data_IF_465879229674
#
_entry.id   IF_465879229674
#
_cell.length_a   1.000
_cell.length_b   1.000
_cell.length_c   1.000
_cell.angle_alpha   90.00
_cell.angle_beta   90.00
_cell.angle_gamma   90.00
#
_symmetry.space_group_name_H-M   'P 1'
#
loop_
_entity.id
_entity.type
_entity.pdbx_description
1 polymer ?
#
# COMPACT_ATOMS: atom_id res chain seq x y z
N UNK A 1 30.18 -14.74 12.21
CA UNK A 1 29.55 -13.76 12.33
C UNK A 1 28.49 -13.32 11.65
N UNK A 2 27.59 -13.93 11.36
CA UNK A 2 26.42 -13.43 10.51
C UNK A 2 25.97 -12.35 10.85
N UNK A 3 26.29 -11.29 9.36
CA UNK A 3 25.26 -10.00 9.50
C UNK A 3 23.63 -10.10 9.74
N UNK A 4 23.46 -9.35 10.64
CA UNK A 4 22.17 -9.24 11.05
C UNK A 4 21.69 -8.81 9.79
N UNK A 5 20.50 -9.74 9.31
CA UNK A 5 20.02 -9.14 8.63
C UNK A 5 18.65 -7.85 8.71
N UNK A 6 19.03 -7.18 8.18
CA UNK A 6 17.97 -6.01 8.21
C UNK A 6 16.83 -6.58 8.20
N UNK A 7 15.42 -6.81 8.83
CA UNK A 7 14.22 -7.03 8.41
C UNK A 7 14.14 -6.37 6.94
N UNK A 8 13.60 -7.17 6.40
CA UNK A 8 12.82 -6.62 4.73
C UNK A 8 11.84 -5.88 5.16
N UNK A 9 11.22 -4.64 4.54
CA UNK A 9 10.30 -4.08 4.70
C UNK A 9 9.97 -3.30 2.97
N UNK A 10 8.78 -3.42 2.94
CA UNK A 10 8.15 -2.36 1.98
C UNK A 10 6.91 -1.24 1.82
N UNK A 11 7.36 -0.13 1.48
CA UNK A 11 6.44 0.81 1.22
C UNK A 11 5.27 0.55 0.45
N UNK A 12 4.20 0.82 0.65
CA UNK A 12 3.20 0.85 -0.28
C UNK A 12 2.19 1.97 -0.24
N UNK A 13 2.30 2.99 -1.57
CA UNK A 13 2.03 4.25 -1.53
C UNK A 13 1.15 3.85 -2.80
N UNK A 14 0.37 5.03 -2.44
CA UNK A 14 -0.66 5.01 -4.05
C UNK A 14 -0.23 6.19 -4.67
N UNK A 15 -0.70 6.03 -6.58
CA UNK A 15 -1.22 7.18 -7.05
C UNK A 15 -2.03 8.40 -7.09
N UNK A 16 -3.26 7.58 -6.08
CA UNK A 16 -3.82 8.37 -5.48
C UNK A 16 -4.95 7.65 -4.48
N UNK A 17 -6.62 7.77 -3.99
CA UNK A 17 -6.99 7.10 -2.84
C UNK A 17 -7.87 6.47 -4.32
N UNK A 18 -8.25 4.93 -3.94
CA UNK A 18 -8.90 4.49 -4.03
C UNK A 18 -8.53 3.31 -5.45
N UNK A 19 -7.03 3.39 -5.49
CA UNK A 19 -6.03 2.75 -6.51
C UNK A 19 -6.15 1.35 -6.04
N UNK A 20 -6.68 0.68 -4.85
CA UNK A 20 -6.67 -0.91 -4.63
C UNK A 20 -5.37 -0.63 -3.84
N UNK A 21 -4.70 -0.15 -3.23
CA UNK A 21 -3.30 -0.72 -2.03
C UNK A 21 -3.80 -1.62 -1.17
N UNK A 22 -4.98 -1.55 -0.48
CA UNK A 22 -5.18 -2.46 0.42
C UNK A 22 -5.73 -3.93 0.10
N UNK A 23 -6.19 -3.40 -1.02
CA UNK A 23 -6.42 -5.03 -1.96
C UNK A 23 -5.06 -5.57 -2.04
N UNK A 24 -4.01 -4.93 -2.36
CA UNK A 24 -2.67 -5.50 -3.13
C UNK A 24 -1.84 -5.62 -2.09
N UNK A 25 -2.14 -5.16 -0.86
CA UNK A 25 -1.14 -5.20 0.16
C UNK A 25 -1.76 -6.24 0.62
N UNK A 26 -3.06 -7.16 0.78
CA UNK A 26 -3.61 -7.60 1.72
C UNK A 26 -2.92 -9.27 0.16
N UNK A 27 -2.90 -9.03 -0.57
CA UNK A 27 -2.49 -10.14 -1.97
C UNK A 27 -1.14 -10.31 -1.55
N UNK A 28 -0.51 -9.54 -1.53
CA UNK A 28 1.15 -9.74 -1.09
C UNK A 28 1.29 -10.48 0.46
N UNK A 29 0.62 -9.74 1.33
CA UNK A 29 0.35 -10.59 2.75
C UNK A 29 0.49 -11.97 2.21
N UNK A 30 -0.80 -12.37 2.06
CA UNK A 30 -1.30 -13.61 1.59
C UNK A 30 0.05 -14.60 0.99
N UNK A 31 0.21 -13.77 -0.34
CA UNK A 31 1.43 -14.38 -1.13
C UNK A 31 2.56 -14.56 -0.35
N UNK A 32 3.04 -14.04 0.14
CA UNK A 32 5.13 -13.50 1.03
C UNK A 32 4.32 -15.27 2.32
N UNK A 33 2.87 -14.73 2.65
CA UNK A 33 2.84 -16.20 3.78
C UNK A 33 2.97 -17.53 3.43
N UNK A 34 2.08 -17.52 2.31
CA UNK A 34 2.41 -19.04 1.34
C UNK A 34 3.89 -19.37 0.99
N UNK A 35 4.98 -18.58 1.17
CA UNK A 35 6.44 -18.43 0.90
C UNK A 35 6.86 -18.94 2.35
N UNK A 36 6.19 -19.10 2.95
CA UNK A 36 6.54 -19.57 4.73
C UNK A 36 7.03 -18.51 5.42
N UNK A 37 6.61 -17.06 4.96
CA UNK A 37 7.15 -16.00 5.78
C UNK A 37 6.50 -15.33 6.94
N UNK A 38 7.40 -15.36 8.13
CA UNK A 38 6.66 -14.20 9.01
C UNK A 38 6.24 -12.82 8.98
N UNK A 39 4.71 -12.46 8.30
CA UNK A 39 4.76 -11.05 7.81
C UNK A 39 4.17 -10.65 8.80
N UNK A 40 4.84 -8.90 9.33
CA UNK A 40 3.85 -7.98 9.71
C UNK A 40 3.44 -7.31 8.65
N UNK A 41 2.31 -6.62 9.17
CA UNK A 41 1.75 -5.58 8.24
C UNK A 41 1.18 -4.36 9.46
N UNK A 42 1.17 -3.04 8.59
CA UNK A 42 0.97 -1.94 9.64
C UNK A 42 -0.04 -0.85 7.96
N UNK A 43 -1.21 -0.18 8.56
CA UNK A 43 -1.55 0.96 7.92
C UNK A 43 -1.67 2.17 8.62
N UNK A 44 -0.72 2.87 9.31
CA UNK A 44 -0.49 3.73 10.37
C UNK A 44 -1.73 4.59 10.42
N UNK A 45 -2.03 4.95 9.81
CA UNK A 45 -3.60 6.23 9.72
C UNK A 45 -4.62 5.55 8.83
N UNK A 46 -5.46 5.75 9.18
CA UNK A 46 -6.62 6.21 8.33
C UNK A 46 -7.77 6.75 8.77
N UNK A 47 -8.37 7.11 7.31
CA UNK A 47 -9.30 7.67 7.60
C UNK A 47 -10.65 7.61 7.33
N UNK A 48 -11.95 7.59 7.13
CA UNK A 48 -13.28 7.25 6.90
C UNK A 48 -13.74 6.28 7.66
N UNK A 49 -12.86 5.64 8.71
CA UNK A 49 -13.41 4.23 9.56
C UNK A 49 -14.78 4.40 10.47
N UNK A 50 -15.43 3.61 10.10
CA UNK A 50 -17.16 3.65 10.98
C UNK A 50 -16.59 3.13 12.34
N UNK A 51 -17.28 3.50 12.99
CA UNK A 51 -16.81 2.93 14.71
C UNK A 51 -17.40 1.86 14.97
N UNK A 52 -18.46 1.53 14.42
CA UNK A 52 -18.87 0.05 14.00
C UNK A 52 -18.58 -0.60 12.76
N UNK A 53 -17.90 -0.48 12.42
CA UNK A 53 -17.52 -1.17 11.20
C UNK A 53 -15.46 -1.47 11.13
N UNK A 54 -15.32 -1.03 11.92
CA UNK A 54 -13.70 -1.29 12.12
C UNK A 54 -13.08 -2.72 11.35
N UNK A 55 -13.69 -3.75 11.72
CA UNK A 55 -13.34 -4.54 10.59
C UNK A 55 -13.54 -4.90 9.53
N UNK A 56 -14.63 -3.83 8.63
CA UNK A 56 -14.66 -3.54 7.43
C UNK A 56 -13.77 -2.50 6.59
N UNK A 57 -12.71 -1.73 7.74
CA UNK A 57 -12.04 -0.80 7.41
C UNK A 57 -10.69 -1.62 6.29
N UNK A 58 -9.64 -0.88 5.89
CA UNK A 58 -9.17 -1.32 5.43
C UNK A 58 -8.00 -1.76 6.18
N UNK A 59 -7.48 -1.16 7.56
CA UNK A 59 -6.55 -1.78 8.27
C UNK A 59 -7.87 -3.18 9.00
N UNK A 60 -8.66 -3.35 8.98
CA UNK A 60 -9.40 -4.53 9.25
C UNK A 60 -9.32 -5.66 8.74
N UNK A 61 -9.54 -5.54 7.49
CA UNK A 61 -9.37 -6.38 6.30
C UNK A 61 -8.29 -6.77 6.33
N UNK A 62 -6.84 -6.07 6.59
CA UNK A 62 -5.70 -6.60 6.85
C UNK A 62 -5.15 -7.39 7.90
N UNK A 63 -5.75 -6.98 8.86
CA UNK A 63 -5.60 -7.98 9.98
C UNK A 63 -6.53 -8.85 9.85
N UNK A 64 -7.64 -9.35 9.32
CA UNK A 64 -8.07 -10.47 9.46
C UNK A 64 -7.35 -11.52 8.68
N UNK A 65 -6.24 -11.17 7.76
CA UNK A 65 -5.53 -12.05 6.95
C UNK A 65 -4.29 -12.13 7.73
N UNK A 66 -3.99 -11.99 8.79
CA UNK A 66 -2.95 -12.02 9.75
C UNK A 66 -2.77 -12.69 10.48
N UNK A 67 -2.05 -13.98 10.67
CA UNK A 67 -2.26 -15.38 11.30
C UNK A 67 -0.87 -15.59 12.82
N UNK A 68 -1.16 -15.42 13.69
CA UNK A 68 -2.17 -15.00 14.55
C UNK A 68 -2.88 -13.40 14.46
N UNK A 69 -4.38 -13.35 14.34
CA UNK A 69 -5.06 -11.92 14.19
C UNK A 69 -4.26 -10.47 15.46
N UNK A 70 -3.37 -9.89 14.69
CA UNK A 70 -3.12 -8.71 16.01
C UNK A 70 -4.07 -7.73 16.80
N UNK A 71 -3.12 -6.90 17.55
CA UNK A 71 -4.51 -5.91 17.81
C UNK A 71 -4.44 -4.96 16.76
N UNK A 72 -6.03 -4.50 16.78
CA UNK A 72 -6.29 -3.24 16.09
C UNK A 72 -5.46 -2.56 16.09
N UNK A 73 -5.02 -2.03 17.28
CA UNK A 73 -3.97 -0.61 17.50
C UNK A 73 -2.08 -0.79 16.56
N UNK A 74 -1.99 -2.35 16.77
CA UNK A 74 -0.63 -2.94 15.94
C UNK A 74 -1.11 -2.74 14.60
N UNK A 75 -2.20 -2.92 13.73
CA UNK A 75 -2.48 -2.56 12.68
C UNK A 75 -2.49 -1.11 11.73
N UNK A 76 -3.04 -0.37 12.80
CA UNK A 76 -3.65 0.96 12.55
C UNK A 76 -3.21 2.09 14.20
N UNK A 77 -2.12 3.13 14.17
CA UNK A 77 -2.36 4.08 15.13
C UNK A 77 -3.29 4.88 15.73
N UNK A 78 -3.93 5.71 13.86
CA UNK A 78 -4.43 6.52 14.23
C UNK A 78 -5.60 6.44 12.95
N UNK A 79 -6.56 5.96 13.56
CA UNK A 79 -7.53 5.33 13.07
C UNK A 79 -9.25 7.04 13.36
N UNK A 80 -9.43 7.72 11.98
CA UNK A 80 -10.23 8.67 11.70
C UNK A 80 -11.86 8.76 11.35
N UNK A 81 -12.90 8.57 12.03
CA UNK A 81 -14.28 8.90 11.08
C UNK A 81 -14.63 9.60 10.03
N UNK A 82 -13.97 11.28 9.82
CA UNK A 82 -14.43 11.66 9.00
C UNK A 82 -13.14 11.63 7.74
N UNK A 83 -14.14 10.81 6.74
CA UNK A 83 -13.18 10.50 5.16
C UNK A 83 -12.86 11.80 4.52
N UNK A 84 -11.52 12.52 5.42
CA UNK A 84 -11.06 13.28 5.30
C UNK A 84 -9.46 13.13 5.16
N UNK A 85 -8.17 14.48 4.38
CA UNK A 85 -7.28 13.87 4.80
C UNK A 85 -7.02 13.73 5.85
N UNK A 86 -5.47 13.12 6.46
CA UNK A 86 -5.07 12.96 7.82
C UNK A 86 -4.60 14.35 8.80
N UNK A 87 -4.63 15.03 7.92
CA UNK A 87 -4.33 16.43 8.84
C UNK A 87 -5.59 16.80 9.30
N UNK A 88 -6.66 17.03 8.00
CA UNK A 88 -7.85 17.58 8.61
C UNK A 88 -8.47 16.84 9.35
N UNK A 89 -8.25 15.76 9.23
CA UNK A 89 -9.12 14.84 10.45
C UNK A 89 -8.32 14.96 11.86
N UNK A 90 -6.89 15.12 11.58
CA UNK A 90 -6.32 15.50 13.14
C UNK A 90 -6.36 17.07 13.77
N UNK A 91 -7.09 17.65 13.09
CA UNK A 91 -7.07 19.22 13.06
C UNK A 91 -8.80 18.93 13.85
N UNK A 92 -9.54 18.19 13.13
CA UNK A 92 -11.39 18.39 13.18
C UNK A 92 -11.36 18.02 14.79
N UNK A 93 -10.64 16.50 15.10
CA UNK A 93 -10.96 15.51 16.31
C UNK A 93 -9.99 16.54 17.46
N UNK A 94 -9.40 17.15 16.93
CA UNK A 94 -8.15 18.03 17.72
C UNK A 94 -6.79 16.37 18.63
N UNK A 95 -7.00 16.01 17.79
CA UNK A 95 -5.70 14.54 18.02
C UNK A 95 -5.00 14.98 16.68
N UNK A 96 -3.73 15.16 17.02
CA UNK A 96 -2.81 15.26 16.45
C UNK A 96 -2.01 13.88 16.31
N UNK A 97 -1.29 14.43 14.90
CA UNK A 97 -0.88 12.50 14.29
C UNK A 97 0.45 12.67 14.90
N UNK A 98 1.69 12.04 15.51
CA UNK A 98 3.19 11.77 15.51
C UNK A 98 4.06 11.39 14.92
N UNK A 99 4.70 11.95 14.15
CA UNK A 99 5.25 11.20 13.14
C UNK A 99 6.55 10.12 13.30
N UNK A 100 7.15 10.67 14.46
CA UNK A 100 8.07 9.78 15.52
C UNK A 100 7.03 8.39 15.73
N UNK A 101 6.18 9.06 16.63
CA UNK A 101 5.50 7.62 16.72
C UNK A 101 5.24 6.44 16.00
N UNK A 102 4.88 6.98 14.39
CA UNK A 102 4.26 5.83 13.72
C UNK A 102 6.06 5.16 13.03
N UNK A 103 6.77 6.30 12.96
CA UNK A 103 8.23 6.01 12.44
C UNK A 103 8.68 4.91 13.51
N UNK A 104 8.62 4.68 14.55
CA UNK A 104 9.31 3.63 15.84
C UNK A 104 8.46 2.43 15.76
N UNK A 105 7.12 2.51 15.47
CA UNK A 105 6.01 1.46 15.82
C UNK A 105 6.47 0.68 14.46
N UNK A 106 6.87 1.64 13.28
CA UNK A 106 6.41 0.78 11.66
C UNK A 106 7.85 -0.11 12.06
N UNK A 107 9.13 0.59 13.13
CA UNK A 107 10.99 -0.22 13.18
C UNK A 107 10.45 -1.18 13.94
N UNK A 108 10.03 -1.29 15.14
CA UNK A 108 9.11 -2.03 15.84
C UNK A 108 8.78 -3.03 15.92
N UNK A 109 7.67 -2.94 14.68
CA UNK A 109 7.41 -4.07 13.86
C UNK A 109 8.01 -4.97 13.01
N UNK A 110 8.64 -4.06 12.49
CA UNK A 110 9.66 -4.69 11.38
C UNK A 110 11.04 -5.89 12.13
N UNK A 111 11.50 -5.43 13.08
CA UNK A 111 12.31 -6.44 14.15
C UNK A 111 11.31 -7.53 14.64
N UNK A 112 10.08 -7.77 14.35
CA UNK A 112 9.52 -8.87 15.05
C UNK A 112 9.12 -9.82 13.51
N UNK A 113 9.13 -9.58 12.94
CA UNK A 113 8.70 -10.15 11.60
C UNK A 113 9.96 -10.30 10.62
N UNK A 114 10.05 -11.61 9.56
CA UNK A 114 10.81 -11.18 8.58
C UNK A 114 10.87 -10.69 6.75
N UNK A 115 9.35 -9.96 7.07
CA UNK A 115 9.14 -8.83 6.17
C UNK A 115 7.81 -8.55 6.60
N UNK A 116 7.86 -7.17 6.62
CA UNK A 116 6.65 -5.86 6.71
C UNK A 116 6.21 -5.34 6.06
N UNK A 117 5.18 -5.43 5.46
CA UNK A 117 4.18 -4.28 4.69
C UNK A 117 3.82 -3.01 5.37
N UNK A 118 4.26 -1.63 4.92
CA UNK A 118 3.90 -0.45 5.51
C UNK A 118 2.62 0.03 4.51
N UNK A 119 1.28 0.34 4.53
CA UNK A 119 0.71 0.77 3.83
C UNK A 119 0.28 2.02 4.03
N UNK A 120 0.40 2.98 3.13
CA UNK A 120 0.14 4.63 3.24
C UNK A 120 -1.19 4.97 2.50
N UNK A 121 -1.84 5.89 3.51
CA UNK A 121 -2.96 6.56 3.45
C UNK A 121 -2.88 7.55 1.60
N UNK A 122 -3.97 7.11 0.59
CA UNK A 122 -3.56 8.17 -0.67
C UNK A 122 -2.41 7.74 -0.72
N UNK A 123 -1.94 9.31 -1.63
CA UNK A 123 -0.52 9.21 -2.29
C UNK A 123 0.74 9.73 -1.28
N UNK A 124 1.26 10.16 -1.73
CA UNK A 124 3.54 10.26 -1.21
C UNK A 124 3.10 11.82 -0.48
N UNK A 125 1.97 12.71 -0.86
CA UNK A 125 2.08 14.07 -0.38
C UNK A 125 1.15 14.20 0.20
N UNK A 126 0.39 13.25 0.39
CA UNK A 126 -0.70 13.46 2.09
C UNK A 126 -0.13 13.57 2.60
N UNK A 127 -0.90 14.75 3.38
CA UNK A 127 -0.18 15.13 4.90
C UNK A 127 -0.67 14.74 5.92
N UNK A 128 0.53 14.39 6.91
CA UNK A 128 0.22 14.19 8.42
C UNK A 128 -0.28 14.77 8.95
N UNK A 129 0.83 15.93 9.32
CA UNK A 129 0.94 16.91 9.68
C UNK A 129 1.32 18.32 9.02
N UNK A 130 1.45 19.60 9.83
CA UNK A 130 1.75 20.49 8.72
C UNK A 130 3.21 20.49 7.61
N UNK A 131 4.11 20.14 8.64
CA UNK A 131 5.29 19.58 8.32
C UNK A 131 5.65 18.20 7.48
N UNK A 132 4.81 17.09 7.96
CA UNK A 132 5.39 15.73 7.26
C UNK A 132 3.81 15.24 6.64
N UNK A 133 4.78 14.37 5.55
CA UNK A 133 3.90 13.93 4.88
C UNK A 133 3.95 12.19 4.86
N UNK A 134 3.73 11.44 4.14
CA UNK A 134 3.79 9.68 3.51
C UNK A 134 5.38 9.78 2.88
N UNK A 135 5.85 10.78 2.05
CA UNK A 135 6.80 10.92 1.70
C UNK A 135 7.99 11.06 2.57
N UNK A 136 7.83 12.03 3.71
CA UNK A 136 8.82 11.94 5.13
C UNK A 136 9.01 11.09 5.50
N UNK A 137 7.63 10.16 5.90
CA UNK A 137 7.93 8.77 6.67
C UNK A 137 8.63 7.87 5.84
N UNK A 138 8.30 7.82 4.36
CA UNK A 138 9.49 6.67 3.68
C UNK A 138 10.94 7.15 3.53
N UNK A 139 10.66 8.37 3.59
CA UNK A 139 12.03 9.42 4.07
C UNK A 139 13.06 8.81 5.18
N UNK A 140 12.54 8.82 5.91
CA UNK A 140 12.88 8.66 7.42
C UNK A 140 12.75 6.61 7.84
N UNK A 141 11.58 6.25 7.21
CA UNK A 141 12.39 5.09 7.17
C UNK A 141 13.53 4.01 6.40
N UNK A 142 13.32 4.48 5.31
CA UNK A 142 14.66 4.16 4.32
C UNK A 142 14.50 2.79 3.58
N UNK A 143 13.34 2.41 3.43
CA UNK A 143 12.93 1.20 2.94
C UNK A 143 12.51 1.51 1.32
N UNK A 144 12.61 0.50 0.55
CA UNK A 144 11.76 -0.09 -0.79
C UNK A 144 10.55 0.71 -0.77
N UNK A 145 9.98 1.21 -1.86
CA UNK A 145 8.83 1.69 -2.47
C UNK A 145 8.22 1.26 -3.37
N UNK A 146 7.03 0.66 -3.18
CA UNK A 146 6.26 0.04 -4.14
C UNK A 146 4.70 1.23 -4.66
N UNK A 147 4.89 1.55 -5.91
CA UNK A 147 4.02 2.95 -6.45
C UNK A 147 2.37 1.78 -7.13
N UNK A 148 0.94 1.48 -6.42
CA UNK A 148 0.28 1.05 -7.06
C UNK A 148 -0.54 2.73 -7.72
N UNK A 149 -1.04 1.84 -8.88
CA UNK A 149 -1.53 2.84 -9.98
C UNK A 149 -3.08 1.73 -10.70
N UNK A 150 -3.06 3.12 -11.45
CA UNK A 150 -4.32 2.24 -11.82
C UNK A 150 -3.94 2.35 -13.35
N UNK A 151 -5.01 1.94 -14.40
CA UNK A 151 -4.87 1.67 -15.85
C UNK A 151 -5.99 2.70 -16.55
N UNK A 152 -6.84 3.68 -15.86
CA UNK A 152 -7.54 4.58 -16.52
C UNK A 152 -6.51 5.62 -17.06
N UNK A 153 -7.56 6.34 -17.74
CA UNK A 153 -7.01 7.74 -18.62
C UNK A 153 -6.85 8.91 -17.06
N UNK A 154 -5.07 9.90 -16.88
CA UNK A 154 -4.84 10.16 -16.35
C UNK A 154 -3.29 9.15 -15.57
N UNK A 155 -3.87 7.98 -15.29
CA UNK A 155 -2.98 7.29 -14.79
C UNK A 155 -1.28 7.57 -15.18
N UNK A 156 -0.82 7.91 -16.09
CA UNK A 156 0.38 8.12 -16.87
C UNK A 156 0.77 9.49 -16.18
N UNK A 157 0.26 10.31 -16.36
CA UNK A 157 0.76 11.40 -15.72
C UNK A 157 1.18 11.40 -13.65
N UNK A 158 -0.08 10.55 -13.27
CA UNK A 158 -0.15 10.44 -11.98
C UNK A 158 1.07 9.54 -11.68
N UNK A 159 1.52 8.15 -12.54
CA UNK A 159 2.43 7.37 -11.73
C UNK A 159 3.47 8.01 -12.07
N UNK A 160 4.00 9.03 -13.36
CA UNK A 160 4.87 9.43 -13.68
C UNK A 160 5.49 10.65 -12.51
N UNK A 161 4.52 11.35 -12.17
CA UNK A 161 4.89 12.32 -11.14
C UNK A 161 4.93 11.71 -9.68
N UNK A 162 4.56 10.52 -9.66
CA UNK A 162 4.52 9.78 -8.19
C UNK A 162 6.56 9.00 -8.70
N UNK A 163 6.95 8.76 -8.93
CA UNK A 163 7.95 8.14 -9.66
C UNK A 163 9.25 9.34 -9.75
N UNK A 164 8.58 10.36 -10.25
CA UNK A 164 9.63 11.44 -10.19
C UNK A 164 9.63 12.07 -8.98
N UNK A 165 8.21 12.21 -8.08
CA UNK A 165 8.82 12.65 -6.82
C UNK A 165 9.86 11.44 -6.21
N UNK A 166 9.65 10.48 -6.04
CA UNK A 166 10.61 9.74 -5.34
C UNK A 166 11.96 10.15 -5.65
N UNK A 167 12.22 10.03 -7.38
CA UNK A 167 13.42 10.14 -7.25
C UNK A 167 13.94 11.33 -7.46
N UNK A 168 13.39 12.81 -7.00
CA UNK A 168 14.05 13.89 -6.55
C UNK A 168 14.81 13.99 -5.14
N UNK A 169 13.38 12.83 -4.30
CA UNK A 169 13.85 12.77 -2.91
C UNK A 169 14.50 11.98 -2.77
N UNK A 170 15.36 11.20 -3.56
CA UNK A 170 16.64 10.54 -3.46
C UNK A 170 16.21 9.05 -3.62
N UNK A 171 15.46 8.20 -3.52
CA UNK A 171 14.11 7.28 -3.05
C UNK A 171 14.43 6.75 -5.11
N UNK A 172 14.90 5.49 -5.22
CA UNK A 172 14.44 4.66 -6.27
C UNK A 172 13.28 3.78 -5.80
N UNK A 173 12.00 3.94 -6.61
CA UNK A 173 10.94 2.92 -6.59
C UNK A 173 11.29 1.42 -6.59
N UNK A 174 10.77 0.94 -5.95
CA UNK A 174 11.30 -0.95 -6.19
C UNK A 174 10.43 -1.47 -7.13
N UNK A 175 9.12 -0.73 -7.37
CA UNK A 175 8.42 -1.42 -9.08
C UNK A 175 7.01 -0.37 -9.11
N UNK A 176 6.29 -0.45 -9.91
CA UNK A 176 4.66 -0.30 -10.14
C UNK A 176 4.00 -1.35 -10.45
N UNK A 177 2.60 -1.39 -9.82
CA UNK A 177 1.31 -2.22 -9.65
C UNK A 177 0.61 -1.55 -10.07
N UNK A 178 0.28 -1.76 -11.74
CA UNK A 178 -0.59 -1.33 -11.93
C UNK A 178 -2.06 -2.41 -11.86
N UNK A 179 -3.12 -1.65 -11.31
CA UNK A 179 -4.14 -2.38 -10.41
C UNK A 179 -5.47 -1.58 -11.63
N UNK A 180 -6.75 -2.63 -11.09
CA UNK A 180 -8.01 -2.55 -11.82
C UNK A 180 -9.05 -2.94 -10.69
N UNK A 181 -9.36 -1.30 -10.02
CA UNK A 181 -10.29 -1.73 -8.51
C UNK A 181 -11.72 -1.92 -9.01
N UNK A 182 -11.93 -1.92 -10.43
CA UNK A 182 -13.26 -1.59 -10.65
C UNK A 182 -13.71 -2.05 -12.25
N UNK A 183 -14.81 -3.11 -12.51
CA UNK A 183 -15.30 -3.80 -13.68
C UNK A 183 -15.46 -2.15 -14.64
N UNK A 184 -15.80 -1.16 -13.97
CA UNK A 184 -16.72 -0.20 -14.86
C UNK A 184 -15.35 0.87 -15.41
N UNK A 185 -14.24 0.54 -14.80
CA UNK A 185 -13.58 1.19 -16.39
C UNK A 185 -13.04 0.11 -17.31
N UNK A 186 -14.05 -0.30 -17.87
CA UNK A 186 -13.47 -0.61 -19.04
C UNK A 186 -13.50 0.37 -20.53
N UNK A 187 -11.93 1.31 -20.30
CA UNK A 187 -11.75 2.26 -21.29
C UNK A 187 -11.79 1.18 -21.91
N UNK A 188 -12.00 1.60 -23.60
CA UNK A 188 -11.81 0.65 -24.57
C UNK A 188 -10.72 0.20 -25.21
N UNK A 189 -10.35 -1.21 -25.25
CA UNK A 189 -9.11 -1.81 -25.28
C UNK A 189 -7.58 -1.45 -24.98
N UNK A 190 -7.66 -0.58 -26.44
CA UNK A 190 -7.05 -0.13 -26.94
C UNK A 190 -6.22 1.29 -25.90
N UNK A 191 -6.99 2.25 -25.40
CA UNK A 191 -6.48 3.22 -24.78
C UNK A 191 -6.10 2.71 -23.03
N UNK A 192 -6.32 1.36 -22.54
CA UNK A 192 -6.14 0.69 -21.67
C UNK A 192 -4.58 0.11 -21.53
N UNK A 193 -4.25 -0.79 -23.23
CA UNK A 193 -2.98 -1.15 -23.92
C UNK A 193 -2.00 0.17 -23.55
N UNK A 194 -2.51 1.65 -24.16
CA UNK A 194 -1.67 2.47 -24.91
C UNK A 194 -1.09 2.93 -23.26
N UNK A 195 -1.73 3.21 -22.50
CA UNK A 195 -1.78 3.65 -21.01
C UNK A 195 -0.72 2.95 -20.18
N UNK A 196 -0.75 1.53 -19.78
CA UNK A 196 0.18 0.38 -19.71
C UNK A 196 1.95 0.19 -20.48
N UNK A 197 1.65 0.65 -21.44
CA UNK A 197 3.01 0.40 -22.78
C UNK A 197 3.64 1.82 -22.25
N UNK A 198 3.10 3.05 -22.17
CA UNK A 198 3.43 4.68 -22.16
C UNK A 198 4.20 4.25 -20.26
N UNK A 199 3.64 3.48 -19.56
CA UNK A 199 3.97 3.98 -18.23
C UNK A 199 5.29 2.76 -18.16
N UNK A 200 5.16 1.64 -19.12
CA UNK A 200 6.38 0.87 -19.12
C UNK A 200 7.74 1.46 -19.96
N UNK A 201 7.14 1.92 -20.27
CA UNK A 201 8.16 3.21 -21.53
C UNK A 201 8.91 3.79 -20.83
N UNK A 202 8.18 4.56 -19.89
CA UNK A 202 8.86 5.94 -19.14
C UNK A 202 9.37 5.86 -17.77
N UNK A 203 8.74 5.03 -16.84
CA UNK A 203 8.79 4.78 -15.91
C UNK A 203 10.00 4.44 -15.24
N UNK A 204 10.76 4.05 -15.86
CA UNK A 204 12.57 3.50 -15.18
C UNK A 204 12.25 2.56 -14.22
N UNK A 205 11.12 1.91 -13.81
CA UNK A 205 10.96 1.13 -13.15
C UNK A 205 10.14 -0.37 -13.46
N UNK A 206 10.67 -1.20 -12.99
CA UNK A 206 9.71 -2.54 -13.18
C UNK A 206 8.48 -2.42 -12.76
N UNK A 207 7.36 -3.03 -13.84
CA UNK A 207 6.28 -2.40 -14.01
C UNK A 207 5.18 -3.89 -13.85
N UNK A 208 4.58 -4.23 -12.95
CA UNK A 208 4.11 -5.48 -12.54
C UNK A 208 2.30 -5.08 -12.83
N UNK A 209 1.79 -6.24 -13.87
CA UNK A 209 0.19 -5.92 -14.31
C UNK A 209 0.05 -5.87 -15.69
N UNK A 210 -0.87 -5.85 -15.53
CA UNK A 210 -2.31 -5.49 -15.00
C UNK A 210 -3.20 -6.66 -14.49
N UNK A 211 -3.36 -6.17 -12.89
CA UNK A 211 -3.87 -7.00 -12.18
C UNK A 211 -5.43 -6.68 -12.06
N UNK A 212 -5.68 -7.52 -12.69
CA UNK A 212 -7.82 -7.86 -13.11
C UNK A 212 -8.33 -7.22 -11.64
N UNK A 213 -9.30 -6.83 -12.11
CA UNK A 213 -10.63 -6.70 -10.94
C UNK A 213 -11.01 -7.59 -10.40
N UNK A 214 -11.43 -8.21 -9.44
CA UNK A 214 -11.99 -9.64 -8.62
C UNK A 214 -12.99 -9.18 -7.88
N UNK A 215 -14.45 -9.87 -8.30
CA UNK A 215 -15.56 -9.26 -7.71
C UNK A 215 -16.07 -9.92 -6.72
N UNK A 216 -14.84 -11.09 -6.11
CA UNK A 216 -15.20 -11.66 -4.91
C UNK A 216 -14.78 -11.48 -3.69
N UNK A 217 -13.97 -9.94 -4.12
CA UNK A 217 -13.41 -9.07 -2.75
C UNK A 217 -14.96 -8.20 -2.30
N UNK A 218 -15.65 -7.86 -2.99
CA UNK A 218 -16.96 -6.95 -2.40
C UNK A 218 -18.13 -8.06 -1.59
N UNK A 219 -17.81 -9.64 -1.49
CA UNK A 219 -18.76 -10.07 -0.84
C UNK A 219 -18.20 -11.12 0.03
N UNK A 220 -16.49 -11.66 -0.25
CA UNK A 220 -15.80 -12.21 0.30
C UNK A 220 -14.14 -11.59 0.38
N UNK A 221 -14.13 -10.75 1.23
CA UNK A 221 -12.21 -9.80 1.47
C UNK A 221 -11.32 -11.12 1.24
N UNK A 222 -11.59 -11.87 2.38
CA UNK A 222 -10.49 -12.92 2.68
C UNK A 222 -10.25 -13.69 1.33
N UNK A 223 -11.54 -14.13 1.12
CA UNK A 223 -11.68 -15.14 0.03
C UNK A 223 -10.99 -14.73 -1.66
N UNK A 224 -11.39 -13.33 -2.07
CA UNK A 224 -10.63 -12.52 -2.83
C UNK A 224 -9.69 -12.13 -3.03
N UNK A 225 -8.81 -12.18 -1.86
CA UNK A 225 -7.52 -11.55 -1.63
C UNK A 225 -6.83 -12.70 -2.04
N UNK A 226 -7.40 -14.25 -1.41
CA UNK A 226 -6.28 -15.51 -1.41
C UNK A 226 -6.26 -16.17 -2.91
N UNK A 227 -7.64 -15.76 -3.68
CA UNK A 227 -7.52 -16.01 -5.37
C UNK A 227 -6.80 -14.44 -5.91
N UNK A 228 -6.38 -13.22 -5.59
CA UNK A 228 -5.49 -12.45 -6.02
C UNK A 228 -4.04 -12.85 -5.62
N UNK A 229 -3.76 -13.44 -4.61
CA UNK A 229 -2.48 -13.58 -4.36
C UNK A 229 -2.17 -14.44 -5.19
N UNK A 230 -2.88 -15.62 -5.93
CA UNK A 230 -2.22 -16.66 -7.36
C UNK A 230 -2.27 -16.02 -8.10
N UNK A 231 -2.83 -14.65 -8.11
CA UNK A 231 -2.08 -14.01 -9.57
C UNK A 231 -1.06 -14.02 -10.13
N UNK A 232 -0.50 -14.76 -11.67
CA UNK A 232 0.91 -14.45 -11.94
C UNK A 232 1.55 -13.31 -11.86
N UNK A 233 0.83 -12.21 -11.85
CA UNK A 233 2.07 -10.89 -11.76
C UNK A 233 1.74 -10.18 -10.15
N UNK A 234 1.08 -10.78 -9.11
CA UNK A 234 1.50 -10.74 -7.53
C UNK A 234 2.82 -11.34 -7.41
N UNK A 235 2.49 -12.72 -7.76
CA UNK A 235 3.93 -14.23 -7.80
C UNK A 235 5.20 -13.74 -8.33
N UNK A 236 4.88 -13.15 -9.53
CA UNK A 236 5.95 -12.55 -9.74
C UNK A 236 6.61 -10.72 -9.13
N UNK A 237 5.77 -9.87 -8.66
CA UNK A 237 6.59 -9.32 -7.64
C UNK A 237 6.79 -9.59 -6.23
N UNK A 238 6.20 -10.99 -5.76
CA UNK A 238 6.98 -11.89 -4.54
C UNK A 238 8.14 -12.11 -4.86
N UNK A 239 8.51 -12.69 -5.90
CA UNK A 239 10.25 -13.19 -6.33
C UNK A 239 10.89 -11.85 -6.20
N UNK A 240 10.45 -10.60 -6.54
CA UNK A 240 11.17 -9.96 -6.28
C UNK A 240 11.66 -9.24 -4.86
N UNK A 241 11.10 -9.66 -4.12
CA UNK A 241 11.18 -9.21 -2.82
C UNK A 241 11.56 -9.94 -1.83
N UNK A 242 11.42 -11.27 -2.46
CA UNK A 242 12.11 -12.70 -1.72
C UNK A 242 13.63 -13.20 -1.75
#
# INVERSE_FOLDING_TARGET
MTKPTVPRSLFITGTDTGVGKTVLTGSLLVALQQHGKKIGVVKPVETGVSPLGEEESDSGHLRQLCVPSPSPDSVCLYRYEPPLSPLACSRLVQRSIDHLKILYHCQALALQHEFTLIEGAGGLLVPLSRSHTFLDLLLSLQIPCLIVSRTDLGAVNHTLLTVRTLQQAGISPHAIALNEPSPANRTVGSQRASTIESIRELASVPVYGPIGFESTIGRDWTGGVHQLAGHPEIQRLVRSLV
#
